data_IF_674090988313
#
_entry.id   IF_674090988313
#
_cell.length_a   1.000
_cell.length_b   1.000
_cell.length_c   1.000
_cell.angle_alpha   90.00
_cell.angle_beta   90.00
_cell.angle_gamma   90.00
#
_symmetry.space_group_name_H-M   'P 1'
#
loop_
_entity.id
_entity.type
_entity.pdbx_description
1 polymer ?
#
# COMPACT_ATOMS: atom_id res chain seq x y z
N UNK A 1 29.51 3.77 53.57
CA UNK A 1 30.87 4.41 53.27
C UNK A 1 31.31 4.91 52.21
N UNK A 2 31.42 5.42 51.62
CA UNK A 2 32.50 6.33 51.78
C UNK A 2 34.14 5.46 51.99
N UNK A 3 35.11 6.26 51.14
CA UNK A 3 35.55 7.41 49.92
C UNK A 3 36.66 7.84 49.80
N UNK A 4 36.85 8.46 48.80
CA UNK A 4 38.10 8.80 48.64
C UNK A 4 39.15 8.23 47.87
N UNK A 5 40.17 8.62 46.96
CA UNK A 5 40.88 9.55 46.46
C UNK A 5 40.89 9.63 45.06
N UNK A 6 41.06 11.00 44.24
CA UNK A 6 41.88 11.35 42.88
C UNK A 6 43.14 12.06 43.21
N UNK A 7 43.86 11.85 42.47
CA UNK A 7 43.88 13.23 41.27
C UNK A 7 45.09 12.30 39.71
N UNK A 8 44.98 13.01 39.11
CA UNK A 8 44.50 14.43 37.96
C UNK A 8 44.63 14.44 36.75
N UNK A 9 44.66 14.56 35.89
CA UNK A 9 44.97 16.13 34.93
C UNK A 9 43.80 16.32 34.04
N UNK A 10 43.93 17.81 33.35
CA UNK A 10 43.13 18.70 32.92
C UNK A 10 43.18 19.26 31.51
N UNK A 11 42.36 19.63 30.95
CA UNK A 11 41.94 20.14 29.92
C UNK A 11 41.13 20.81 29.55
N UNK A 12 41.21 22.10 29.63
CA UNK A 12 40.10 23.22 29.69
C UNK A 12 39.51 23.86 28.24
N UNK A 13 38.12 23.57 27.67
CA UNK A 13 37.61 24.52 26.76
C UNK A 13 35.99 24.91 27.51
N UNK A 14 36.22 26.28 27.79
CA UNK A 14 34.78 26.50 28.75
C UNK A 14 33.94 27.25 27.95
N UNK A 15 32.42 26.33 28.21
CA UNK A 15 31.12 27.43 27.60
C UNK A 15 30.72 28.37 28.50
N UNK A 16 30.80 29.16 28.31
CA UNK A 16 30.26 30.68 29.34
C UNK A 16 28.65 30.50 29.49
N UNK A 17 28.04 30.34 30.34
CA UNK A 17 26.50 29.69 30.83
C UNK A 17 25.76 31.78 30.81
N UNK A 18 25.65 32.29 29.30
CA UNK A 18 25.03 33.59 29.20
C UNK A 18 23.41 33.53 29.51
N UNK A 19 23.23 33.82 31.06
CA UNK A 19 21.37 34.12 30.89
C UNK A 19 21.00 35.14 30.35
N UNK A 20 20.41 34.55 29.22
CA UNK A 20 18.74 35.84 28.94
C UNK A 20 18.02 34.95 27.86
N UNK A 21 17.47 34.84 28.80
CA UNK A 21 15.41 34.30 28.95
C UNK A 21 14.82 35.55 28.45
N UNK A 22 15.24 36.16 27.28
CA UNK A 22 14.01 37.32 26.66
C UNK A 22 13.08 36.65 25.99
N UNK A 23 11.86 36.83 26.74
CA UNK A 23 10.69 36.89 25.98
C UNK A 23 10.16 37.27 24.33
N UNK A 24 10.80 36.67 23.53
CA UNK A 24 10.90 37.72 22.00
C UNK A 24 8.91 37.08 22.05
N UNK A 25 7.75 38.46 22.42
CA UNK A 25 6.87 38.39 21.83
C UNK A 25 6.79 38.69 19.77
N UNK A 26 6.71 36.85 19.85
CA UNK A 26 6.58 37.00 18.18
C UNK A 26 4.92 37.56 17.43
N UNK A 27 5.11 38.94 16.86
CA UNK A 27 4.34 39.24 16.78
C UNK A 27 3.14 38.79 15.92
N UNK A 28 2.01 38.63 16.13
CA UNK A 28 0.55 38.32 15.16
C UNK A 28 1.09 38.34 13.43
N UNK A 29 1.97 37.26 12.44
CA UNK A 29 2.08 37.25 11.60
C UNK A 29 2.64 36.43 10.92
N UNK A 30 1.37 35.15 10.91
CA UNK A 30 1.61 33.84 10.71
C UNK A 30 0.19 33.27 10.08
N UNK A 31 -0.91 33.73 10.71
CA UNK A 31 -2.67 33.45 10.35
C UNK A 31 -2.59 34.00 9.05
N UNK A 32 -2.47 35.18 8.10
CA UNK A 32 -2.50 35.56 7.10
C UNK A 32 -2.12 34.81 5.99
N UNK A 33 -0.38 34.04 6.06
CA UNK A 33 0.14 33.61 5.00
C UNK A 33 -0.47 31.95 4.94
N UNK A 34 -0.28 31.31 5.78
CA UNK A 34 -1.44 29.88 5.97
C UNK A 34 -2.94 30.19 5.04
N UNK A 35 -3.77 31.00 5.43
CA UNK A 35 -4.78 32.02 4.80
C UNK A 35 -4.83 32.12 2.85
N UNK A 36 -3.19 32.72 2.86
CA UNK A 36 -3.49 33.09 1.77
C UNK A 36 -2.81 31.94 0.71
N UNK A 37 -2.21 30.93 1.31
CA UNK A 37 -1.55 29.39 0.64
C UNK A 37 -2.31 28.97 0.46
N UNK A 38 -3.41 28.39 2.01
CA UNK A 38 -4.73 27.85 1.56
C UNK A 38 -5.51 28.26 -0.11
N UNK A 39 -5.48 29.70 -0.07
CA UNK A 39 -6.90 30.16 -0.87
C UNK A 39 -5.98 30.02 -2.52
N UNK A 40 -4.73 29.67 -2.36
CA UNK A 40 -4.03 29.29 -3.65
C UNK A 40 -3.67 27.58 -4.17
N UNK A 41 -3.73 26.85 -3.62
CA UNK A 41 -4.43 25.64 -3.17
C UNK A 41 -5.28 25.21 -3.38
N UNK A 42 -6.94 25.89 -3.09
CA UNK A 42 -8.11 25.68 -3.58
C UNK A 42 -8.06 26.20 -4.96
N UNK A 43 -7.50 27.34 -5.61
CA UNK A 43 -7.79 27.59 -6.34
C UNK A 43 -6.77 26.68 -7.26
N UNK A 44 -5.70 25.99 -7.09
CA UNK A 44 -5.06 25.00 -7.77
C UNK A 44 -5.71 23.67 -8.03
N UNK A 45 -6.49 23.24 -7.07
CA UNK A 45 -6.77 22.33 -6.80
C UNK A 45 -8.08 22.20 -7.76
N UNK A 46 -8.97 23.64 -7.80
CA UNK A 46 -10.15 23.98 -9.09
C UNK A 46 -9.88 23.58 -10.22
N UNK A 47 -8.83 24.21 -10.77
CA UNK A 47 -7.81 24.50 -11.82
C UNK A 47 -7.48 23.00 -12.38
N UNK A 48 -7.21 22.21 -11.60
CA UNK A 48 -6.64 21.11 -11.99
C UNK A 48 -7.25 19.46 -12.55
N UNK A 49 -8.72 20.31 -11.78
CA UNK A 49 -9.97 18.90 -11.74
C UNK A 49 -10.63 19.08 -13.36
N UNK A 50 -10.49 20.08 -13.47
CA UNK A 50 -11.37 20.94 -14.83
C UNK A 50 -10.55 20.57 -16.31
N UNK A 51 -9.29 20.40 -16.62
CA UNK A 51 -8.92 20.00 -17.67
C UNK A 51 -7.98 18.64 -17.65
N UNK A 52 -8.25 17.40 -17.34
CA UNK A 52 -8.17 16.13 -17.28
C UNK A 52 -9.32 15.39 -18.14
N UNK A 53 -10.32 15.83 -17.75
CA UNK A 53 -11.27 14.80 -18.74
C UNK A 53 -11.53 14.30 -20.10
N UNK A 54 -10.13 14.34 -20.92
CA UNK A 54 -9.71 14.26 -21.99
C UNK A 54 -8.86 12.98 -22.45
N UNK A 55 -8.71 11.65 -21.96
CA UNK A 55 -8.08 10.80 -22.68
C UNK A 55 -9.08 9.40 -22.12
N UNK A 56 -10.02 9.60 -22.94
CA UNK A 56 -9.92 8.08 -23.75
C UNK A 56 -9.20 7.59 -24.50
N UNK A 57 -9.08 6.08 -23.95
CA UNK A 57 -8.43 5.23 -24.68
C UNK A 57 -9.60 3.71 -25.17
N UNK A 58 -9.32 3.71 -26.46
CA UNK A 58 -9.85 2.26 -26.58
C UNK A 58 -10.04 1.20 -27.11
N UNK A 59 -10.61 0.69 -25.90
CA UNK A 59 -10.78 -1.40 -26.45
C UNK A 59 -11.85 -1.54 -27.03
N UNK A 60 -11.87 -2.70 -27.90
CA UNK A 60 -13.27 -3.42 -28.25
C UNK A 60 -13.96 -4.65 -27.58
N UNK A 61 -15.16 -3.87 -27.16
CA UNK A 61 -16.44 -4.96 -26.01
C UNK A 61 -17.36 -3.97 -25.39
N UNK A 62 -18.39 -4.18 -25.92
CA UNK A 62 -19.61 -3.39 -25.84
C UNK A 62 -19.79 -3.28 -24.06
N UNK A 63 -19.66 -2.11 -23.75
CA UNK A 63 -19.83 -1.53 -21.85
C UNK A 63 -18.92 -0.31 -21.81
N UNK A 64 -18.24 0.29 -22.98
CA UNK A 64 -17.21 1.39 -22.50
C UNK A 64 -17.48 3.14 -22.07
N UNK A 65 -18.46 2.74 -21.72
CA UNK A 65 -18.72 4.58 -21.45
C UNK A 65 -18.82 3.99 -19.79
N UNK A 66 -18.74 3.47 -19.10
CA UNK A 66 -18.78 3.36 -17.17
C UNK A 66 -17.38 3.17 -16.94
N UNK A 67 -17.17 4.34 -15.78
CA UNK A 67 -15.89 2.81 -14.79
C UNK A 67 -16.02 2.40 -14.07
N UNK A 68 -14.57 1.72 -13.92
CA UNK A 68 -14.79 0.63 -12.84
C UNK A 68 -15.60 0.70 -11.59
N UNK A 69 -16.46 0.06 -10.92
CA UNK A 69 -16.89 0.53 -9.42
C UNK A 69 -15.73 0.96 -8.78
N UNK A 70 -14.91 0.76 -7.94
CA UNK A 70 -14.31 1.64 -7.59
C UNK A 70 -13.44 2.67 -8.11
N UNK A 71 -12.89 2.57 -8.85
CA UNK A 71 -12.78 3.71 -9.94
C UNK A 71 -13.52 5.14 -9.74
N UNK A 72 -14.96 4.58 -10.26
CA UNK A 72 -16.29 5.38 -10.14
C UNK A 72 -16.18 6.33 -8.94
N UNK A 73 -16.33 5.33 -7.69
CA UNK A 73 -16.55 5.76 -5.93
C UNK A 73 -15.48 6.48 -5.57
N UNK A 74 -14.20 6.03 -5.90
CA UNK A 74 -12.68 7.37 -6.19
C UNK A 74 -12.75 8.63 -6.58
N UNK A 75 -13.43 8.43 -7.57
CA UNK A 75 -13.55 9.86 -8.92
C UNK A 75 -15.20 10.94 -7.84
N UNK A 76 -15.88 9.81 -7.14
CA UNK A 76 -16.58 10.48 -6.85
C UNK A 76 -16.27 10.95 -5.49
N UNK A 77 -15.72 10.30 -4.38
CA UNK A 77 -15.08 11.12 -2.93
C UNK A 77 -14.51 11.84 -3.60
N UNK A 78 -13.89 11.56 -4.11
CA UNK A 78 -12.41 12.92 -4.77
C UNK A 78 -13.32 14.07 -4.78
N UNK A 79 -14.28 14.46 -5.94
CA UNK A 79 -15.21 15.38 -5.74
C UNK A 79 -15.97 15.94 -4.56
N UNK A 80 -16.33 15.60 -3.89
CA UNK A 80 -16.86 15.60 -2.67
C UNK A 80 -15.92 16.40 -1.90
N UNK A 81 -15.96 17.74 -1.60
CA UNK A 81 -15.18 18.84 -0.88
C UNK A 81 -15.98 18.59 0.51
N UNK A 82 -15.61 17.59 1.13
CA UNK A 82 -16.12 17.25 2.65
C UNK A 82 -14.74 17.70 3.41
N UNK A 83 -14.97 18.44 4.84
CA UNK A 83 -14.37 18.66 5.62
C UNK A 83 -13.51 17.51 6.03
N UNK A 84 -12.79 17.19 5.68
CA UNK A 84 -12.20 15.62 6.42
C UNK A 84 -11.31 15.87 7.77
N UNK A 85 -11.88 15.07 8.84
CA UNK A 85 -11.08 15.13 10.27
C UNK A 85 -10.74 13.52 10.48
N UNK A 86 -10.64 12.98 9.87
CA UNK A 86 -10.03 11.71 9.51
C UNK A 86 -8.48 11.21 9.02
N UNK A 87 -7.97 10.17 9.07
CA UNK A 87 -6.77 10.22 8.39
C UNK A 87 -6.73 9.82 7.22
N UNK A 88 -5.96 9.91 5.85
CA UNK A 88 -4.30 10.39 6.71
C UNK A 88 -4.45 11.93 6.97
N UNK A 89 -3.16 12.06 7.53
CA UNK A 89 -2.97 13.13 8.35
C UNK A 89 -2.02 14.38 7.19
N UNK A 90 -2.24 14.44 6.30
CA UNK A 90 -1.94 14.89 4.93
C UNK A 90 -3.30 15.92 4.51
N UNK A 91 -4.79 15.50 5.65
CA UNK A 91 -5.88 16.12 4.93
C UNK A 91 -5.78 16.67 3.22
N UNK A 92 -5.93 15.63 2.62
CA UNK A 92 -6.48 15.78 0.93
C UNK A 92 -5.22 16.51 0.15
N UNK A 93 -3.74 16.80 0.96
CA UNK A 93 -3.25 17.46 0.40
C UNK A 93 -2.61 18.87 1.40
N UNK A 94 -3.36 19.31 1.87
CA UNK A 94 -3.57 20.92 2.52
C UNK A 94 -2.34 20.66 3.57
N UNK A 95 -1.87 19.47 4.47
CA UNK A 95 -0.67 19.41 4.85
C UNK A 95 0.35 18.57 4.05
N UNK A 96 0.44 18.01 3.36
CA UNK A 96 1.05 17.49 2.30
C UNK A 96 2.70 18.46 2.19
N UNK A 97 4.03 18.18 2.65
CA UNK A 97 4.87 18.70 2.23
C UNK A 97 5.25 19.62 0.79
N UNK A 98 5.01 20.84 0.94
CA UNK A 98 5.41 21.19 -0.54
C UNK A 98 6.60 20.96 -1.38
N UNK A 99 7.25 20.14 -1.08
CA UNK A 99 8.80 19.44 -1.86
C UNK A 99 7.79 18.39 -2.72
N UNK A 100 6.95 17.54 -1.98
CA UNK A 100 6.62 16.24 -2.42
C UNK A 100 5.09 16.61 -3.55
N UNK A 101 4.10 18.00 -3.03
CA UNK A 101 3.25 18.08 -4.18
C UNK A 101 3.76 18.90 -5.45
N UNK A 102 4.88 19.17 -5.31
CA UNK A 102 5.38 19.72 -6.35
C UNK A 102 5.80 18.33 -7.13
N UNK A 103 6.47 17.42 -6.59
CA UNK A 103 7.15 16.52 -7.01
C UNK A 103 5.99 15.39 -8.03
N UNK A 104 4.72 14.97 -7.43
CA UNK A 104 3.93 14.48 -7.18
C UNK A 104 2.29 14.50 -8.07
N UNK A 105 2.50 15.68 -7.87
CA UNK A 105 1.39 16.65 -7.91
C UNK A 105 0.20 16.43 -6.80
N UNK A 106 -0.83 17.53 -6.89
CA UNK A 106 -1.84 16.90 -5.51
C UNK A 106 -2.75 16.34 -5.89
N UNK A 107 -2.88 15.60 -6.83
CA UNK A 107 -4.18 14.82 -7.17
C UNK A 107 -3.87 13.10 -6.29
N UNK A 108 -2.44 12.57 -6.38
CA UNK A 108 -2.58 11.42 -5.34
C UNK A 108 -2.89 11.82 -4.01
N UNK A 109 -2.74 12.56 -3.32
CA UNK A 109 -3.45 13.00 -1.96
C UNK A 109 -5.04 13.19 -2.04
N UNK A 110 -5.40 13.35 -3.01
CA UNK A 110 -6.92 13.68 -2.94
C UNK A 110 -7.34 12.63 -2.78
N UNK A 111 -7.17 11.49 -3.81
CA UNK A 111 -7.40 10.12 -4.01
C UNK A 111 -7.14 9.12 -3.03
N UNK A 112 -6.09 9.87 -1.78
CA UNK A 112 -5.63 8.93 -0.59
C UNK A 112 -6.73 8.93 0.44
N UNK A 113 -7.59 8.52 0.37
CA UNK A 113 -8.88 8.41 1.16
C UNK A 113 -9.11 7.17 2.05
N UNK A 114 -9.29 7.29 3.83
CA UNK A 114 -9.65 5.95 4.12
C UNK A 114 -10.64 5.10 3.63
N UNK A 115 -10.96 3.97 5.00
CA UNK A 115 -12.30 3.29 4.71
C UNK A 115 -13.13 4.26 5.06
N UNK A 116 -14.09 5.07 4.09
CA UNK A 116 -15.38 6.17 4.13
C UNK A 116 -16.61 4.91 3.88
N UNK A 117 -17.71 5.03 4.17
CA UNK A 117 -18.93 4.56 3.80
C UNK A 117 -19.20 4.61 2.49
N UNK A 118 -18.44 5.48 1.67
CA UNK A 118 -19.01 5.57 -0.06
C UNK A 118 -17.89 4.90 -0.66
N UNK A 119 -17.19 4.08 0.30
CA UNK A 119 -15.50 3.82 -0.86
C UNK A 119 -15.12 1.98 -0.20
N UNK A 120 -16.00 1.69 0.86
CA UNK A 120 -16.34 0.42 1.39
C UNK A 120 -14.88 -0.16 2.49
N UNK A 121 -14.66 -0.88 2.84
CA UNK A 121 -13.89 -1.41 3.37
C UNK A 121 -13.35 -3.20 3.18
N UNK A 122 -12.03 -2.99 3.04
CA UNK A 122 -11.30 -4.39 2.41
C UNK A 122 -11.10 -5.19 2.69
N UNK A 123 -11.49 -5.46 4.38
CA UNK A 123 -11.40 -6.56 5.16
C UNK A 123 -12.98 -7.03 4.70
N UNK A 124 -13.89 -6.52 4.29
CA UNK A 124 -14.80 -6.95 4.74
C UNK A 124 -16.24 -6.30 3.48
N UNK A 125 -15.85 -6.06 2.35
CA UNK A 125 -16.17 -5.91 0.93
C UNK A 125 -17.50 -5.78 1.11
N UNK A 126 -18.87 -4.64 1.14
CA UNK A 126 -19.98 -4.98 1.07
C UNK A 126 -20.49 -4.01 -0.42
N UNK A 127 -19.72 -2.91 -0.78
CA UNK A 127 -19.92 -2.20 -1.93
C UNK A 127 -18.77 -1.99 -3.02
N UNK A 128 -18.23 -0.45 -3.59
CA UNK A 128 -17.68 -0.82 -4.19
C UNK A 128 -16.60 -1.37 -5.13
N UNK A 129 -16.05 -2.14 -3.79
CA UNK A 129 -14.90 -2.79 -3.88
C UNK A 129 -15.13 -4.23 -4.21
N UNK A 130 -16.46 -5.21 -3.42
CA UNK A 130 -17.46 -6.12 -3.74
C UNK A 130 -17.86 -5.98 -5.36
N UNK A 131 -18.30 -5.13 -5.28
CA UNK A 131 -19.05 -5.06 -7.13
C UNK A 131 -17.31 -4.94 -7.98
N UNK A 132 -16.27 -4.21 -7.96
CA UNK A 132 -15.31 -4.17 -8.94
C UNK A 132 -14.83 -6.41 -8.58
N UNK A 133 -14.45 -6.58 -7.47
CA UNK A 133 -14.42 -8.29 -7.23
C UNK A 133 -14.97 -8.74 -7.83
N UNK A 134 -16.67 -9.01 -7.76
CA UNK A 134 -17.51 -9.77 -9.10
C UNK A 134 -17.16 -9.02 -10.29
N UNK A 135 -17.13 -7.69 -10.64
CA UNK A 135 -16.77 -7.82 -12.36
C UNK A 135 -15.44 -8.65 -12.61
N UNK A 136 -14.28 -8.52 -11.54
CA UNK A 136 -12.76 -9.30 -12.21
C UNK A 136 -13.41 -10.60 -12.25
N UNK A 137 -14.12 -11.67 -11.10
CA UNK A 137 -14.18 -12.76 -11.05
C UNK A 137 -14.58 -13.31 -12.58
N UNK A 138 -15.97 -12.23 -12.62
CA UNK A 138 -16.34 -12.55 -14.71
C UNK A 138 -15.64 -12.55 -15.60
N UNK A 139 -14.47 -11.69 -15.36
CA UNK A 139 -13.66 -11.37 -16.64
C UNK A 139 -12.29 -12.32 -16.31
N UNK A 140 -11.82 -13.21 -15.02
CA UNK A 140 -10.89 -14.06 -14.92
C UNK A 140 -11.67 -14.98 -15.38
N UNK A 141 -13.05 -15.45 -14.94
CA UNK A 141 -13.55 -17.01 -15.17
C UNK A 141 -13.08 -17.72 -13.89
N UNK A 142 -13.17 -16.94 -12.60
CA UNK A 142 -13.19 -17.74 -11.48
C UNK A 142 -14.34 -17.33 -10.76
N UNK A 143 -14.33 -18.65 -9.47
CA UNK A 143 -15.64 -18.65 -9.02
C UNK A 143 -15.59 -17.13 -8.08
N UNK A 144 -14.40 -17.01 -7.67
CA UNK A 144 -14.67 -15.35 -6.62
C UNK A 144 -13.15 -15.02 -6.76
N UNK A 145 -12.82 -13.34 -6.74
CA UNK A 145 -11.89 -13.37 -6.94
C UNK A 145 -11.72 -11.75 -5.67
N UNK A 146 -10.61 -11.98 -4.97
CA UNK A 146 -9.82 -10.59 -3.90
C UNK A 146 -8.83 -9.90 -4.12
N UNK A 147 -9.31 -8.54 -3.89
CA UNK A 147 -7.83 -7.75 -4.07
C UNK A 147 -6.63 -7.74 -3.18
N UNK A 148 -5.40 -7.84 -3.19
CA UNK A 148 -4.80 -7.91 -2.83
C UNK A 148 -3.79 -7.06 -3.24
N UNK A 149 -3.60 -5.96 -1.44
CA UNK A 149 -2.42 -4.59 -1.67
C UNK A 149 -1.32 -5.06 -1.28
N UNK A 150 -1.00 -6.32 -0.84
CA UNK A 150 0.93 -7.06 -0.24
C UNK A 150 1.21 -7.71 -1.48
N UNK A 151 1.09 -7.63 -2.63
CA UNK A 151 1.29 -8.43 -4.09
C UNK A 151 1.31 -9.92 -3.71
N UNK A 152 1.67 -10.55 -4.49
CA UNK A 152 1.50 -12.04 -4.57
C UNK A 152 2.07 -12.72 -3.92
N UNK A 153 3.28 -12.49 -2.84
CA UNK A 153 3.47 -12.59 -1.82
C UNK A 153 2.38 -12.78 -1.07
N UNK A 154 1.86 -12.06 -0.53
CA UNK A 154 0.16 -12.07 0.37
C UNK A 154 -0.67 -12.93 0.27
N UNK A 155 -1.10 -12.92 -1.54
CA UNK A 155 -1.79 -14.08 -1.93
C UNK A 155 -1.60 -15.56 -1.36
N UNK A 156 -0.03 -15.71 -2.35
CA UNK A 156 -0.24 -17.28 -1.84
C UNK A 156 0.03 -17.54 -0.42
N UNK A 157 0.40 -16.71 0.56
CA UNK A 157 0.51 -17.03 1.74
C UNK A 157 -0.88 -17.21 2.77
N UNK A 158 -1.88 -16.22 1.83
CA UNK A 158 -3.33 -16.47 2.30
C UNK A 158 -4.00 -17.47 1.77
N UNK A 159 -3.72 -18.09 0.68
CA UNK A 159 -4.24 -19.15 -0.34
C UNK A 159 -3.80 -20.47 0.69
N UNK A 160 -2.52 -20.74 1.08
CA UNK A 160 -1.90 -21.79 1.66
C UNK A 160 -2.71 -21.63 3.38
N UNK A 161 -2.77 -20.89 3.81
CA UNK A 161 -3.10 -20.87 5.27
C UNK A 161 -4.51 -21.05 5.25
N UNK A 162 -5.14 -20.48 4.46
CA UNK A 162 -6.73 -20.87 4.35
C UNK A 162 -7.30 -22.14 3.91
N UNK A 163 -5.81 -23.02 3.10
CA UNK A 163 -6.58 -24.58 3.19
C UNK A 163 -5.39 -25.50 3.57
N UNK A 164 -4.67 -25.10 4.47
CA UNK A 164 -3.59 -26.34 5.27
C UNK A 164 -3.26 -26.20 6.19
N UNK A 165 -3.77 -26.91 7.58
CA UNK A 165 -3.65 -27.25 8.86
C UNK A 165 -2.44 -27.41 9.00
N UNK A 166 -1.49 -26.91 10.39
CA UNK A 166 -0.64 -27.99 10.53
C UNK A 166 -0.47 -29.34 10.50
N UNK A 167 0.75 -29.78 10.07
CA UNK A 167 0.88 -31.35 10.00
C UNK A 167 0.27 -31.54 8.48
N UNK A 168 -0.49 -31.25 7.93
CA UNK A 168 -1.25 -31.57 6.43
C UNK A 168 0.17 -31.28 5.32
N UNK A 169 -0.50 -32.28 4.47
CA UNK A 169 0.84 -31.97 3.57
C UNK A 169 0.56 -31.45 2.04
N UNK A 170 1.46 -30.25 1.42
CA UNK A 170 1.24 -29.75 0.40
C UNK A 170 2.05 -29.92 -0.65
N UNK A 171 1.64 -30.39 -1.77
CA UNK A 171 2.04 -30.72 -3.25
C UNK A 171 3.10 -30.09 -3.56
N UNK A 172 4.28 -29.40 -3.88
CA UNK A 172 5.01 -27.64 -4.68
C UNK A 172 5.99 -28.70 -5.14
N UNK A 173 6.65 -27.60 -6.44
CA UNK A 173 7.70 -28.23 -7.40
C UNK A 173 8.71 -27.65 -6.14
N UNK A 174 9.72 -27.82 -6.42
CA UNK A 174 11.24 -27.43 -5.90
C UNK A 174 11.43 -26.38 -6.06
N UNK A 175 11.71 -25.67 -7.43
CA UNK A 175 11.79 -24.58 -7.43
C UNK A 175 10.40 -23.58 -7.31
N UNK A 176 9.97 -23.95 -6.64
CA UNK A 176 8.84 -22.62 -5.70
C UNK A 176 9.47 -21.40 -5.57
N UNK A 177 8.69 -20.38 -5.83
CA UNK A 177 8.73 -19.15 -4.94
C UNK A 177 8.73 -18.96 -3.87
N UNK A 178 9.72 -18.22 -3.10
CA UNK A 178 10.28 -18.02 -1.45
C UNK A 178 8.87 -17.95 -0.66
N UNK A 179 8.03 -17.03 -1.49
CA UNK A 179 6.71 -16.85 -0.89
C UNK A 179 5.90 -18.39 -0.15
N UNK A 180 5.63 -19.21 -0.80
CA UNK A 180 5.34 -21.02 -0.84
C UNK A 180 5.98 -21.03 0.35
N UNK A 181 7.46 -21.29 0.27
CA UNK A 181 8.25 -21.92 1.77
C UNK A 181 7.82 -20.91 2.32
N UNK A 182 7.65 -19.70 3.03
CA UNK A 182 7.64 -19.08 3.81
C UNK A 182 6.12 -19.14 4.79
N UNK A 183 4.85 -19.63 3.75
CA UNK A 183 3.93 -20.23 3.80
C UNK A 183 3.97 -21.31 4.51
N UNK A 184 4.21 -21.99 4.36
CA UNK A 184 4.74 -23.14 4.74
C UNK A 184 5.24 -23.52 6.65
N UNK A 185 6.12 -22.15 6.35
CA UNK A 185 6.98 -22.24 7.67
C UNK A 185 5.90 -21.46 8.64
N UNK A 186 4.39 -20.58 8.16
CA UNK A 186 3.37 -20.10 8.90
C UNK A 186 2.38 -20.93 9.24
N UNK A 187 2.21 -21.97 8.40
CA UNK A 187 0.88 -23.12 8.59
C UNK A 187 1.80 -23.92 9.44
N UNK A 188 2.81 -24.27 9.39
CA UNK A 188 3.31 -25.67 9.71
C UNK A 188 2.93 -27.01 9.34
N UNK A 189 2.58 -26.32 7.82
CA UNK A 189 2.83 -27.50 6.65
C UNK A 189 3.75 -28.31 6.39
N UNK A 190 3.44 -29.65 5.57
CA UNK A 190 4.98 -30.55 5.38
C UNK A 190 4.76 -30.63 3.64
N UNK A 191 5.72 -29.84 3.32
CA UNK A 191 6.05 -30.03 2.30
C UNK A 191 6.17 -31.40 1.09
N UNK A 192 5.60 -31.69 0.23
CA UNK A 192 5.74 -32.62 -0.67
C UNK A 192 6.85 -32.42 -1.94
N UNK A 193 7.80 -32.20 -2.50
CA UNK A 193 8.64 -31.79 -3.31
C UNK A 193 8.66 -32.44 -4.31
N UNK A 194 8.12 -31.99 -5.59
CA UNK A 194 8.49 -32.44 -7.03
C UNK A 194 9.68 -32.09 -7.15
N UNK A 195 10.45 -32.55 -7.78
CA UNK A 195 11.80 -31.92 -9.13
C UNK A 195 11.47 -31.69 -9.89
N UNK A 196 11.40 -30.36 -10.35
CA UNK A 196 11.29 -30.35 -12.24
C UNK A 196 12.08 -30.98 -12.72
N UNK A 197 11.76 -31.15 -14.35
CA UNK A 197 13.39 -31.44 -15.23
C UNK A 197 14.31 -30.06 -15.12
N UNK A 198 15.09 -30.74 -15.68
CA UNK A 198 16.98 -30.00 -15.51
C UNK A 198 17.35 -30.21 -17.05
N UNK A 199 17.13 -28.68 -17.74
CA UNK A 199 18.02 -28.50 -18.87
C UNK A 199 19.61 -28.00 -18.36
N UNK A 200 20.26 -29.24 -18.43
CA UNK A 200 21.90 -29.11 -18.58
C UNK A 200 22.88 -28.02 -19.49
N UNK A 201 22.44 -28.38 -20.49
CA UNK A 201 22.60 -27.56 -21.83
C UNK A 201 22.32 -25.49 -21.53
N UNK A 202 20.96 -25.59 -21.17
CA UNK A 202 21.03 -24.14 -21.04
C UNK A 202 20.53 -23.59 -19.67
N UNK A 203 21.16 -24.72 -18.45
CA UNK A 203 20.91 -24.40 -16.84
C UNK A 203 19.44 -23.96 -16.56
N UNK A 204 18.15 -24.46 -16.93
CA UNK A 204 17.03 -24.28 -16.72
C UNK A 204 16.29 -25.03 -15.77
N UNK A 205 16.18 -24.65 -15.05
CA UNK A 205 14.63 -25.79 -14.52
C UNK A 205 13.29 -25.71 -15.42
N UNK A 206 12.87 -27.18 -15.88
CA UNK A 206 11.88 -27.69 -17.02
C UNK A 206 10.09 -27.41 -15.88
N UNK A 207 9.31 -28.03 -17.12
CA UNK A 207 8.41 -28.01 -16.61
C UNK A 207 7.63 -28.79 -15.40
N UNK A 208 6.72 -29.15 -14.57
CA UNK A 208 6.34 -30.51 -13.74
C UNK A 208 5.22 -31.24 -14.88
N UNK A 209 5.86 -32.38 -15.18
CA UNK A 209 4.68 -33.30 -15.87
C UNK A 209 3.56 -33.81 -14.67
N UNK A 210 2.13 -34.04 -15.25
CA UNK A 210 1.25 -34.56 -14.72
C UNK A 210 1.69 -36.07 -14.08
N UNK A 211 2.85 -36.88 -14.69
CA UNK A 211 2.78 -38.12 -14.11
C UNK A 211 3.46 -37.81 -13.09
N UNK A 212 4.39 -36.74 -12.40
CA UNK A 212 5.12 -36.40 -11.39
C UNK A 212 4.09 -36.34 -10.13
N UNK A 213 3.27 -35.27 -11.09
CA UNK A 213 2.28 -34.72 -9.50
C UNK A 213 1.02 -36.21 -9.04
N UNK A 214 1.57 -37.13 -9.55
CA UNK A 214 0.36 -38.55 -9.43
C UNK A 214 0.70 -38.80 -8.16
N UNK A 215 -0.65 -39.40 -7.02
CA UNK A 215 -0.16 -39.98 -5.90
C UNK A 215 0.42 -40.98 -5.66
N UNK A 216 1.02 -41.74 -6.41
CA UNK A 216 1.79 -43.27 -6.70
C UNK A 216 3.23 -42.56 -6.11
N UNK A 217 3.87 -41.22 -6.34
CA UNK A 217 4.91 -41.10 -6.04
C UNK A 217 4.97 -39.96 -5.12
N UNK A 218 4.03 -39.93 -4.19
CA UNK A 218 4.38 -38.48 -2.80
C UNK A 218 3.64 -39.14 -2.00
#
# INVERSE_FOLDING_TARGET
>A
MASIFSPSLQMCLGFNLGSNWRLQESTKKSVCRVSQERSEIDKAIQQNITKDDILEGTLPGNNLGQLPPLVSALKASAQQNVASFHFPGHNRGHAAPSSLTKLIGIKPFIHDLPELPELDNLFSPEGPILDAQVQASKLFGSSETWFLIGGTTCGIQAAIMATCSPGDSLILPRNSHISAISALMLTGALPKYIIPEYDSEWDIAGGVTPLQASLEQI
#
